data_IF_907500507236
#
_entry.id   IF_907500507236
#
_cell.length_a   1.000
_cell.length_b   1.000
_cell.length_c   1.000
_cell.angle_alpha   90.00
_cell.angle_beta   90.00
_cell.angle_gamma   90.00
#
_symmetry.space_group_name_H-M   'P 1'
#
loop_
_entity.id
_entity.type
_entity.pdbx_description
1 polymer ?
#
# COMPACT_ATOMS: atom_id res chain seq x y z
N UNK A 1 -7.60 25.78 -10.14
CA UNK A 1 -7.63 24.77 -9.13
C UNK A 1 -8.33 23.35 -8.65
N UNK A 2 -7.65 22.65 -9.70
CA UNK A 2 -8.58 21.44 -9.64
C UNK A 2 -8.37 20.62 -8.53
N UNK A 3 -9.73 19.96 -7.52
CA UNK A 3 -8.92 19.08 -6.28
C UNK A 3 -8.10 18.02 -7.15
N UNK A 4 -7.43 17.52 -6.29
CA UNK A 4 -6.57 16.19 -6.70
C UNK A 4 -7.35 14.65 -6.98
N UNK A 5 -8.60 15.17 -6.29
CA UNK A 5 -9.60 13.91 -6.10
C UNK A 5 -10.49 13.83 -7.44
N UNK A 6 -10.52 15.27 -8.74
CA UNK A 6 -11.87 15.37 -9.19
C UNK A 6 -10.87 14.92 -10.91
N UNK A 7 -9.39 14.38 -10.99
CA UNK A 7 -8.78 14.63 -12.60
C UNK A 7 -9.05 12.58 -12.22
N UNK A 8 -8.81 11.66 -11.61
CA UNK A 8 -8.60 10.68 -11.61
C UNK A 8 -10.19 9.57 -11.97
N UNK A 9 -11.15 10.62 -11.39
CA UNK A 9 -12.57 10.47 -11.36
C UNK A 9 -12.78 10.61 -12.84
N UNK A 10 -12.99 11.63 -13.39
CA UNK A 10 -13.19 12.30 -14.88
C UNK A 10 -12.70 11.37 -16.04
N UNK A 11 -10.86 10.93 -15.23
CA UNK A 11 -10.05 10.22 -16.03
C UNK A 11 -11.08 8.93 -16.32
N UNK A 12 -11.86 8.08 -15.30
CA UNK A 12 -12.32 6.93 -15.34
C UNK A 12 -13.76 6.72 -15.95
N UNK A 13 -14.20 7.77 -15.68
CA UNK A 13 -15.33 8.51 -16.42
C UNK A 13 -15.51 8.41 -18.05
N UNK A 14 -14.41 8.89 -18.57
CA UNK A 14 -14.34 8.82 -20.18
C UNK A 14 -13.84 7.65 -20.66
N UNK A 15 -13.10 6.59 -20.35
CA UNK A 15 -12.58 5.94 -20.64
C UNK A 15 -13.94 4.58 -20.64
N UNK A 16 -15.29 4.64 -19.56
CA UNK A 16 -16.23 4.38 -19.06
C UNK A 16 -16.87 4.37 -20.57
N UNK A 17 -17.50 5.79 -20.76
CA UNK A 17 -17.95 6.35 -21.70
C UNK A 17 -17.15 5.45 -22.86
N UNK A 18 -16.12 5.55 -23.37
CA UNK A 18 -15.72 4.88 -24.51
C UNK A 18 -15.99 3.54 -25.15
N UNK A 19 -16.16 2.75 -23.94
CA UNK A 19 -16.36 1.10 -23.62
C UNK A 19 -17.91 1.37 -24.60
N UNK A 20 -18.92 2.14 -24.43
CA UNK A 20 -20.01 2.30 -25.23
C UNK A 20 -21.02 1.29 -24.49
N UNK A 21 -21.97 1.12 -24.91
CA UNK A 21 -23.55 0.38 -23.79
C UNK A 21 -23.28 -1.13 -24.04
N UNK A 22 -21.88 -1.46 -23.73
CA UNK A 22 -21.66 -2.72 -23.51
C UNK A 22 -22.05 -3.25 -21.44
N UNK A 23 -21.56 -4.45 -21.21
CA UNK A 23 -21.63 -4.65 -20.10
C UNK A 23 -19.84 -4.82 -19.31
N UNK A 24 -19.80 -4.38 -18.27
CA UNK A 24 -17.99 -4.04 -17.96
C UNK A 24 -17.89 -4.54 -16.55
N UNK A 25 -17.32 -4.82 -16.79
CA UNK A 25 -16.53 -5.18 -15.35
C UNK A 25 -16.09 -4.17 -14.23
N UNK A 26 -16.94 -3.29 -13.69
CA UNK A 26 -16.24 -1.99 -13.26
C UNK A 26 -15.83 -2.31 -12.16
N UNK A 27 -15.39 -3.38 -10.92
CA UNK A 27 -14.39 -3.77 -10.73
C UNK A 27 -13.21 -3.17 -10.48
N UNK A 28 -12.59 -3.99 -11.80
CA UNK A 28 -11.14 -3.96 -12.61
C UNK A 28 -10.92 -2.34 -12.34
N UNK A 29 -12.25 -1.83 -12.90
CA UNK A 29 -11.84 -0.08 -13.07
C UNK A 29 -11.88 0.93 -11.77
N UNK A 30 -12.54 0.47 -11.06
CA UNK A 30 -12.48 1.14 -9.71
C UNK A 30 -11.38 0.52 -9.01
N UNK A 31 -11.24 -0.56 -8.69
CA UNK A 31 -9.84 -1.02 -8.10
C UNK A 31 -8.81 -0.47 -8.39
N UNK A 32 -9.16 -0.33 -10.03
CA UNK A 32 -7.57 0.52 -10.60
C UNK A 32 -7.77 1.96 -10.21
N UNK A 33 -8.48 2.54 -10.29
CA UNK A 33 -8.45 3.76 -10.00
C UNK A 33 -8.31 4.11 -8.53
N UNK A 34 -8.67 3.19 -7.49
CA UNK A 34 -8.48 3.73 -6.06
C UNK A 34 -7.11 3.63 -5.97
N UNK A 35 -6.53 2.27 -6.40
CA UNK A 35 -4.99 2.44 -6.59
C UNK A 35 -4.00 3.29 -6.78
N UNK A 36 -4.60 3.67 -8.03
CA UNK A 36 -4.02 4.86 -8.47
C UNK A 36 -4.18 5.91 -7.77
N UNK A 37 -5.07 6.68 -7.11
CA UNK A 37 -5.04 7.92 -6.06
C UNK A 37 -3.97 7.31 -4.81
N UNK A 38 -4.36 6.13 -3.91
CA UNK A 38 -3.79 5.83 -2.99
C UNK A 38 -2.37 5.83 -3.45
N UNK A 39 -2.15 5.18 -4.32
CA UNK A 39 -0.32 5.04 -5.17
C UNK A 39 0.28 6.55 -4.84
N UNK A 40 -0.45 7.43 -5.75
CA UNK A 40 0.01 8.40 -5.95
C UNK A 40 -0.01 9.64 -4.45
N UNK A 41 -0.91 9.47 -3.65
CA UNK A 41 -1.36 10.47 -2.55
C UNK A 41 -0.39 9.66 -1.02
N UNK A 42 0.36 8.11 -1.53
CA UNK A 42 1.10 7.84 0.07
C UNK A 42 2.79 7.34 -0.80
N UNK A 43 2.64 7.18 -1.61
CA UNK A 43 4.24 7.31 -2.66
C UNK A 43 4.55 7.99 -4.05
N UNK A 44 4.20 8.96 -4.07
CA UNK A 44 4.08 9.92 -4.51
C UNK A 44 4.31 9.71 -6.15
N UNK A 45 5.23 10.40 -7.85
CA UNK A 45 5.36 10.06 -8.63
C UNK A 45 5.86 8.73 -8.84
N UNK A 46 6.24 8.09 -7.89
CA UNK A 46 7.41 7.07 -8.03
C UNK A 46 6.71 5.81 -8.32
N UNK A 47 5.40 5.48 -7.44
CA UNK A 47 4.60 4.82 -8.07
C UNK A 47 4.07 4.24 -9.09
N UNK A 48 4.55 4.52 -10.50
CA UNK A 48 4.04 5.26 -12.32
C UNK A 48 5.35 4.80 -12.05
N UNK A 49 6.15 4.31 -12.05
CA UNK A 49 7.93 4.56 -12.55
C UNK A 49 8.20 3.18 -12.96
N UNK A 50 9.16 2.98 -13.37
CA UNK A 50 9.38 1.63 -14.25
C UNK A 50 10.08 1.01 -12.77
N UNK A 51 10.99 1.95 -11.61
CA UNK A 51 11.25 1.38 -10.18
C UNK A 51 10.55 1.23 -9.31
N UNK A 52 9.26 1.45 -9.54
CA UNK A 52 8.17 0.07 -9.34
C UNK A 52 7.58 -0.73 -10.07
N UNK A 53 8.42 -1.55 -10.87
CA UNK A 53 8.47 -2.49 -11.98
C UNK A 53 7.66 -3.89 -10.99
N UNK A 54 7.85 -4.03 -9.79
CA UNK A 54 6.87 -4.72 -8.70
C UNK A 54 5.74 -4.35 -8.56
N UNK A 55 5.17 -3.29 -9.24
CA UNK A 55 3.84 -3.15 -8.67
C UNK A 55 2.89 -4.23 -8.30
N UNK A 56 2.69 -5.36 -9.94
CA UNK A 56 2.32 -6.83 -9.54
C UNK A 56 2.29 -7.34 -8.46
N UNK A 57 4.13 -7.31 -7.78
CA UNK A 57 4.22 -8.16 -6.85
C UNK A 57 3.62 -7.78 -5.67
N UNK A 58 3.71 -6.26 -5.25
CA UNK A 58 2.98 -5.69 -4.72
C UNK A 58 1.21 -6.02 -4.48
N UNK A 59 0.91 -5.39 -5.16
CA UNK A 59 -0.45 -5.75 -5.79
C UNK A 59 -1.20 -6.78 -4.91
N UNK A 60 -0.15 -8.17 -5.65
CA UNK A 60 -0.45 -9.23 -5.19
C UNK A 60 -0.28 -9.64 -3.58
N UNK A 61 0.70 -9.37 -2.94
CA UNK A 61 1.34 -9.12 -1.46
C UNK A 61 0.01 -8.23 -0.81
N UNK A 62 -0.24 -7.16 -1.10
CA UNK A 62 -1.43 -6.21 -0.55
C UNK A 62 -2.69 -7.00 -0.54
N UNK A 63 -3.27 -8.04 -1.70
CA UNK A 63 -4.20 -8.53 -2.10
C UNK A 63 -4.25 -9.63 -1.12
N UNK A 64 -3.31 -10.55 -0.62
CA UNK A 64 -3.03 -11.62 0.28
C UNK A 64 -3.16 -11.18 1.49
N UNK A 65 -2.72 -9.61 1.70
CA UNK A 65 -2.23 -9.17 3.50
C UNK A 65 -3.71 -8.72 3.68
N UNK A 66 -5.05 -8.42 2.76
CA UNK A 66 -6.02 -8.46 2.80
C UNK A 66 -7.04 -9.12 2.63
N UNK A 67 -6.82 -10.75 2.33
CA UNK A 67 -7.78 -11.49 2.43
C UNK A 67 -6.96 -12.56 3.83
N UNK A 68 -6.23 -11.77 4.35
CA UNK A 68 -5.12 -13.01 5.53
C UNK A 68 -5.91 -11.96 6.44
N UNK A 69 -6.16 -10.29 6.70
CA UNK A 69 -6.72 -10.03 7.47
C UNK A 69 -8.28 -9.91 7.62
N UNK A 70 -8.81 -10.85 6.47
CA UNK A 70 -10.09 -10.78 6.08
C UNK A 70 -10.75 -11.92 6.86
N UNK A 71 -9.37 -12.87 6.84
CA UNK A 71 -9.34 -14.76 7.25
C UNK A 71 -9.35 -14.69 8.82
N UNK A 72 -9.84 -15.54 9.65
CA UNK A 72 -10.01 -15.78 10.98
C UNK A 72 -9.33 -16.63 11.09
N UNK A 73 -8.10 -16.49 12.40
CA UNK A 73 -7.29 -17.20 12.89
C UNK A 73 -7.95 -18.27 14.01
N UNK A 74 -7.90 -19.71 13.91
CA UNK A 74 -8.11 -20.23 14.99
C UNK A 74 -8.32 -20.00 16.26
N UNK A 75 -6.70 -19.38 16.74
CA UNK A 75 -6.05 -18.76 17.63
C UNK A 75 -7.61 -17.56 17.97
N UNK A 76 -8.11 -17.41 17.19
CA UNK A 76 -8.97 -15.52 17.89
C UNK A 76 -10.22 -16.46 18.08
N UNK A 77 -10.84 -17.87 18.24
CA UNK A 77 -11.85 -18.14 18.77
C UNK A 77 -11.57 -19.59 19.73
N UNK A 78 -10.21 -19.75 19.67
CA UNK A 78 -9.63 -20.88 21.13
C UNK A 78 -8.36 -20.45 21.47
N UNK A 79 -8.29 -19.89 22.21
CA UNK A 79 -7.34 -18.75 22.54
C UNK A 79 -6.41 -19.47 23.78
N UNK A 80 -6.16 -20.87 23.25
CA UNK A 80 -5.24 -22.32 24.12
C UNK A 80 -4.13 -22.92 23.15
N UNK A 81 -3.58 -22.96 23.85
CA UNK A 81 -2.24 -24.37 22.76
C UNK A 81 -2.90 -24.82 21.92
N UNK A 82 -4.22 -25.59 21.74
CA UNK A 82 -4.86 -26.22 20.31
C UNK A 82 -4.78 -25.32 19.29
N UNK A 83 -5.44 -23.68 19.50
CA UNK A 83 -5.89 -23.06 18.64
C UNK A 83 -4.21 -22.30 17.61
N UNK A 84 -3.42 -22.46 18.99
CA UNK A 84 -2.06 -22.00 18.29
C UNK A 84 -1.30 -23.16 17.13
N UNK A 85 -2.08 -24.60 17.82
CA UNK A 85 -1.02 -25.45 17.18
C UNK A 85 -1.62 -25.86 15.95
N UNK A 86 -3.15 -25.20 15.77
CA UNK A 86 -3.96 -25.60 14.73
C UNK A 86 -3.20 -24.13 13.84
N UNK A 87 -3.74 -22.82 13.78
CA UNK A 87 -2.59 -22.04 13.27
C UNK A 87 -1.18 -22.39 12.63
N UNK A 88 -0.36 -22.79 13.41
CA UNK A 88 0.76 -23.44 12.76
C UNK A 88 0.78 -24.69 12.16
N UNK A 89 -0.33 -25.23 11.49
CA UNK A 89 -0.71 -26.77 10.89
C UNK A 89 -1.04 -26.35 9.31
N UNK A 90 -2.46 -25.55 10.27
CA UNK A 90 -2.71 -24.50 8.73
C UNK A 90 -2.14 -23.55 7.98
N UNK A 91 -0.68 -23.36 8.23
CA UNK A 91 -0.16 -22.65 7.72
C UNK A 91 0.00 -21.03 7.83
N UNK A 92 -1.15 -20.81 8.16
CA UNK A 92 -1.01 -19.17 8.52
C UNK A 92 -0.47 -18.40 9.05
N UNK A 93 0.38 -19.32 10.11
CA UNK A 93 1.58 -18.11 10.87
C UNK A 93 2.80 -18.16 10.04
N UNK A 94 2.90 -19.15 8.83
CA UNK A 94 3.97 -19.08 7.97
C UNK A 94 3.22 -18.23 6.79
N UNK A 95 2.45 -17.65 6.51
CA UNK A 95 1.99 -17.18 5.23
C UNK A 95 1.83 -15.53 5.59
N UNK A 96 1.69 -15.48 7.37
CA UNK A 96 1.39 -13.97 7.86
C UNK A 96 3.13 -13.61 7.72
N UNK A 97 3.94 -14.41 7.88
CA UNK A 97 5.61 -13.99 8.48
C UNK A 97 5.50 -13.81 6.56
N UNK A 98 5.91 -14.66 5.86
CA UNK A 98 5.82 -14.22 4.37
C UNK A 98 5.64 -12.73 3.49
N UNK A 99 4.06 -12.46 4.49
CA UNK A 99 3.28 -11.45 3.70
C UNK A 99 3.91 -9.90 4.57
N UNK A 100 4.44 -10.38 5.44
CA UNK A 100 5.31 -9.34 6.51
C UNK A 100 6.79 -9.20 5.63
N UNK A 101 7.31 -9.92 5.72
CA UNK A 101 8.70 -10.16 4.77
C UNK A 101 8.63 -9.55 3.71
N UNK A 102 7.64 -9.49 3.14
CA UNK A 102 7.42 -9.02 1.54
C UNK A 102 7.24 -7.42 1.73
N UNK A 103 6.22 -7.06 2.29
CA UNK A 103 5.66 -5.80 2.98
C UNK A 103 6.85 -5.06 3.00
N UNK A 104 7.55 -5.40 4.50
CA UNK A 104 8.71 -4.47 4.66
C UNK A 104 10.08 -4.64 3.82
N UNK A 105 10.37 -5.44 2.91
CA UNK A 105 11.13 -5.24 1.89
C UNK A 105 10.92 -4.15 1.06
N UNK A 106 9.10 -4.30 0.76
CA UNK A 106 8.40 -2.88 -0.47
C UNK A 106 9.15 -1.70 0.49
N UNK A 107 8.64 -1.81 1.93
CA UNK A 107 8.30 -0.18 2.62
C UNK A 107 10.25 0.36 2.39
N UNK A 108 10.74 -0.53 2.47
CA UNK A 108 12.18 -0.16 3.06
C UNK A 108 12.83 0.21 1.79
N UNK A 109 12.32 -0.29 0.01
CA UNK A 109 12.79 0.26 -0.89
C UNK A 109 12.32 1.90 -1.18
N UNK A 110 10.92 1.65 -0.61
CA UNK A 110 10.06 3.42 -0.81
C UNK A 110 10.93 3.81 0.12
N UNK A 111 11.15 3.90 1.46
CA UNK A 111 12.18 4.78 2.58
C UNK A 111 13.13 4.89 1.72
N UNK A 112 13.84 4.17 1.14
CA UNK A 112 15.45 4.72 0.92
C UNK A 112 15.73 5.49 -0.28
N UNK A 113 13.97 5.20 -1.12
CA UNK A 113 13.90 6.02 -2.63
C UNK A 113 13.82 7.79 -1.64
N UNK A 114 13.08 7.56 -0.91
CA UNK A 114 12.71 8.91 -0.13
C UNK A 114 13.69 9.74 0.82
N UNK A 115 14.30 8.78 0.83
CA UNK A 115 15.61 9.30 1.99
C UNK A 115 16.58 9.76 1.02
N UNK A 116 16.64 9.58 -0.36
CA UNK A 116 18.04 9.46 -1.18
C UNK A 116 18.54 11.51 -1.29
N UNK A 117 19.49 11.84 -1.02
CA UNK A 117 19.64 13.06 -0.76
C UNK A 117 19.39 13.44 -2.44
N UNK A 118 19.95 12.33 -3.59
CA UNK A 118 20.27 12.55 -4.85
C UNK A 118 18.48 12.85 -5.17
N UNK A 119 17.38 12.51 -4.40
CA UNK A 119 16.37 13.03 -5.03
C UNK A 119 15.58 14.06 -4.91
N UNK A 120 15.25 14.89 -6.46
CA UNK A 120 14.50 16.26 -5.93
C UNK A 120 13.54 16.43 -5.26
N UNK A 121 13.43 17.42 -4.00
CA UNK A 121 12.88 17.56 -3.39
C UNK A 121 11.04 18.14 -4.32
N UNK A 122 10.27 17.63 -3.47
CA UNK A 122 8.88 17.92 -3.77
C UNK A 122 8.70 19.70 -3.82
N UNK A 123 8.23 20.32 -4.58
CA UNK A 123 7.74 21.67 -4.13
C UNK A 123 6.88 21.70 -3.61
N UNK A 124 5.75 20.67 -3.69
CA UNK A 124 4.43 21.16 -3.07
C UNK A 124 4.43 20.12 -1.49
N UNK A 125 5.42 20.34 -0.96
CA UNK A 125 5.18 19.54 0.30
C UNK A 125 5.37 18.15 0.58
N UNK A 126 5.45 17.27 -0.68
CA UNK A 126 6.12 15.47 -0.55
C UNK A 126 4.40 14.73 -0.59
N UNK A 127 4.76 13.89 -0.71
CA UNK A 127 4.02 12.42 -0.62
C UNK A 127 3.75 11.92 0.94
N UNK A 128 3.08 11.11 1.25
CA UNK A 128 2.87 11.23 2.56
C UNK A 128 3.88 10.36 3.38
N UNK A 129 5.20 9.33 2.43
CA UNK A 129 6.11 9.18 2.79
C UNK A 129 7.12 10.03 3.37
N UNK A 130 7.27 11.21 2.23
CA UNK A 130 8.12 12.71 2.61
C UNK A 130 7.44 12.67 4.24
N UNK A 131 6.10 13.06 4.52
CA UNK A 131 5.90 13.17 6.01
C UNK A 131 6.44 12.61 7.00
N UNK A 132 5.88 11.35 6.75
CA UNK A 132 6.45 10.45 7.61
C UNK A 132 7.99 10.23 8.14
N UNK A 133 8.57 10.50 6.92
CA UNK A 133 10.34 10.51 6.69
C UNK A 133 10.50 11.97 7.79
N UNK A 134 10.05 13.19 7.24
CA UNK A 134 10.17 14.36 8.14
C UNK A 134 9.76 14.15 9.39
N UNK A 135 8.97 13.63 10.17
CA UNK A 135 8.39 13.57 11.41
C UNK A 135 9.28 12.33 12.17
N UNK A 136 9.68 12.00 11.35
CA UNK A 136 10.78 10.78 12.30
C UNK A 136 12.26 11.46 12.53
N UNK A 137 13.01 12.24 11.36
CA UNK A 137 14.03 13.42 11.63
C UNK A 137 14.06 14.31 12.43
N UNK A 138 12.96 15.02 12.41
CA UNK A 138 12.77 16.06 12.99
C UNK A 138 12.66 15.69 14.55
N UNK A 139 12.30 14.48 14.99
CA UNK A 139 11.30 14.19 16.36
C UNK A 139 11.14 15.01 16.90
N UNK A 140 9.57 15.59 16.51
CA UNK A 140 9.12 17.13 16.62
C UNK A 140 7.76 15.89 17.68
N UNK A 141 7.84 15.76 18.79
CA UNK A 141 6.32 16.02 19.53
C UNK A 141 7.07 14.88 20.97
N UNK A 142 5.82 14.44 21.94
CA UNK A 142 6.02 13.26 22.52
C UNK A 142 6.31 12.19 22.63
N UNK A 143 5.73 11.32 20.65
CA UNK A 143 5.66 10.26 20.34
C UNK A 143 7.03 9.95 19.94
N UNK A 144 7.09 9.17 20.15
CA UNK A 144 9.26 8.86 19.46
C UNK A 144 9.10 8.28 18.67
N UNK A 145 8.70 8.52 17.10
CA UNK A 145 8.46 7.61 16.19
C UNK A 145 10.27 7.80 15.47
N UNK A 146 10.35 6.66 14.63
CA UNK A 146 11.29 5.93 14.27
C UNK A 146 11.05 5.15 12.96
N UNK A 147 12.00 4.95 12.17
CA UNK A 147 12.49 4.00 10.55
C UNK A 147 11.35 2.73 10.73
N UNK A 148 10.94 1.95 11.66
CA UNK A 148 10.66 0.99 12.26
C UNK A 148 9.11 1.21 12.10
N UNK A 149 8.63 2.30 12.77
CA UNK A 149 7.29 2.77 12.44
C UNK A 149 6.44 3.28 11.17
N UNK A 150 7.34 3.57 10.24
CA UNK A 150 7.39 3.85 8.83
C UNK A 150 6.86 2.43 8.29
#
# INVERSE_FOLDING_TARGET
MSKPAVQPVDKLLGNLRRLGPKPVALNEHIFGLADGIVGTVAFGNIYGTEQFAHKERFQHVLDEAMDMMAGFSAEDFFPNAAGRLVDRVTGLVARRERIFRELDAFFETVIDQHTDPARPKPENGGDLVDVLVDLWKEHRGTLRFTRDHI
#
